data_IF_972601357732
#
_entry.id   IF_972601357732
#
_cell.length_a   1.000
_cell.length_b   1.000
_cell.length_c   1.000
_cell.angle_alpha   90.00
_cell.angle_beta   90.00
_cell.angle_gamma   90.00
#
_symmetry.space_group_name_H-M   'P 1'
#
loop_
_entity.id
_entity.type
_entity.pdbx_description
1 polymer ?
#
# COMPACT_ATOMS: atom_id res chain seq x y z
N UNK A 1 -18.77 34.82 39.40
CA UNK A 1 -18.58 33.29 40.24
C UNK A 1 -17.14 32.33 38.85
N UNK A 2 -16.35 31.92 40.40
CA UNK A 2 -15.46 31.44 39.85
C UNK A 2 -15.40 30.18 38.64
N UNK A 3 -14.73 29.85 38.02
CA UNK A 3 -15.22 28.93 36.76
C UNK A 3 -14.70 27.47 37.45
N UNK A 4 -15.41 26.31 37.93
CA UNK A 4 -14.97 25.32 38.48
C UNK A 4 -14.18 24.73 37.87
N UNK A 5 -12.53 24.22 38.76
CA UNK A 5 -11.13 23.55 37.91
C UNK A 5 -11.84 22.14 37.37
N UNK A 6 -12.73 21.76 37.23
CA UNK A 6 -12.89 20.41 36.21
C UNK A 6 -13.84 20.97 34.70
N UNK A 7 -14.44 22.32 34.82
CA UNK A 7 -15.19 22.62 33.60
C UNK A 7 -14.04 23.38 32.50
N UNK A 8 -12.83 24.37 33.68
CA UNK A 8 -11.63 24.78 32.61
C UNK A 8 -10.74 23.44 32.18
N UNK A 9 -10.45 22.59 32.75
CA UNK A 9 -9.46 21.48 32.17
C UNK A 9 -10.27 20.56 31.20
N UNK A 10 -11.67 20.22 31.45
CA UNK A 10 -12.51 20.02 30.46
C UNK A 10 -12.50 20.99 28.68
N UNK A 11 -12.53 22.56 29.15
CA UNK A 11 -12.66 23.19 28.04
C UNK A 11 -11.18 23.31 27.29
N UNK A 12 -10.05 23.02 28.24
CA UNK A 12 -8.73 22.84 27.35
C UNK A 12 -8.49 21.27 26.89
N UNK A 13 -8.91 20.48 27.50
CA UNK A 13 -9.35 18.88 26.77
C UNK A 13 -9.49 19.17 25.20
N UNK A 14 -10.55 20.00 25.59
CA UNK A 14 -11.68 20.04 23.82
C UNK A 14 -11.24 20.89 23.06
N UNK A 15 -10.27 21.80 23.48
CA UNK A 15 -9.07 23.00 22.61
C UNK A 15 -8.43 22.41 22.07
N UNK A 16 -7.72 21.19 23.01
CA UNK A 16 -6.63 20.68 22.31
C UNK A 16 -7.03 19.73 21.26
N UNK A 17 -8.33 18.62 21.50
CA UNK A 17 -8.80 17.31 20.56
C UNK A 17 -9.47 18.40 19.73
N UNK A 18 -9.75 19.31 19.27
CA UNK A 18 -10.25 20.36 18.43
C UNK A 18 -8.94 20.64 17.33
N UNK A 19 -8.08 21.04 18.58
CA UNK A 19 -6.47 21.63 17.53
C UNK A 19 -6.09 20.46 16.47
N UNK A 20 -5.94 19.04 17.31
CA UNK A 20 -5.52 17.58 16.62
C UNK A 20 -6.44 17.54 15.54
N UNK A 21 -7.72 16.88 15.71
CA UNK A 21 -8.61 17.28 14.69
C UNK A 21 -8.04 17.65 13.14
N UNK A 22 -8.29 19.58 13.51
CA UNK A 22 -7.59 20.33 12.72
C UNK A 22 -6.41 20.02 11.80
N UNK A 23 -5.17 19.79 12.16
CA UNK A 23 -3.83 19.31 12.33
C UNK A 23 -4.18 17.74 11.40
N UNK A 24 -5.13 17.14 11.62
CA UNK A 24 -5.35 15.88 10.91
C UNK A 24 -6.18 16.01 9.49
N UNK A 25 -7.45 17.12 9.55
CA UNK A 25 -7.74 17.15 8.49
C UNK A 25 -6.48 18.20 7.40
N UNK A 26 -5.92 18.91 7.94
CA UNK A 26 -4.74 19.80 7.18
C UNK A 26 -3.44 18.36 6.72
N UNK A 27 -3.47 17.37 7.25
CA UNK A 27 -3.23 16.41 6.68
C UNK A 27 -1.43 16.28 7.41
N UNK A 28 -1.35 16.62 8.22
CA UNK A 28 -0.25 17.03 9.53
C UNK A 28 0.36 15.55 9.24
N UNK A 29 -0.41 14.87 10.03
CA UNK A 29 0.44 13.29 10.05
C UNK A 29 0.41 12.88 9.09
N UNK A 30 0.16 12.90 7.88
CA UNK A 30 0.47 11.77 6.87
C UNK A 30 -0.71 10.94 6.51
N UNK A 31 -0.63 9.79 5.50
CA UNK A 31 -1.89 9.04 5.17
C UNK A 31 -1.87 7.72 6.31
N UNK A 32 -1.27 7.78 7.01
CA UNK A 32 -1.47 6.69 8.52
C UNK A 32 -0.90 6.87 9.88
N UNK A 33 -1.77 8.31 10.20
CA UNK A 33 -1.15 9.04 11.73
C UNK A 33 -0.95 7.76 12.58
N UNK A 34 -1.85 6.76 12.47
CA UNK A 34 -1.83 5.48 13.65
C UNK A 34 -0.84 4.14 13.07
N UNK A 35 -0.63 4.21 12.08
CA UNK A 35 0.16 3.20 11.21
C UNK A 35 1.62 2.74 12.06
N UNK A 36 2.24 3.53 12.46
CA UNK A 36 3.34 3.15 12.96
C UNK A 36 3.10 2.60 14.83
N UNK A 37 1.85 3.08 15.34
CA UNK A 37 1.58 2.40 16.06
C UNK A 37 0.52 1.20 16.61
N UNK A 38 0.35 0.80 15.82
CA UNK A 38 -0.60 -0.82 15.41
C UNK A 38 -0.11 -1.01 14.04
N UNK A 39 0.97 -0.48 13.03
CA UNK A 39 1.41 -1.54 12.28
C UNK A 39 2.52 -2.36 12.95
N UNK A 40 2.28 -3.37 12.58
CA UNK A 40 4.10 -4.16 12.48
C UNK A 40 5.32 -3.42 11.31
N UNK A 41 6.20 -3.15 11.42
CA UNK A 41 7.11 -2.88 10.61
C UNK A 41 6.74 -4.00 9.46
N UNK A 42 6.09 -3.49 8.44
CA UNK A 42 5.78 -4.50 7.16
C UNK A 42 7.09 -4.83 6.20
N UNK A 43 7.93 -5.39 6.53
CA UNK A 43 9.83 -5.58 6.16
C UNK A 43 8.93 -4.93 4.34
N UNK A 44 9.38 -3.97 4.11
CA UNK A 44 9.61 -3.45 1.98
C UNK A 44 10.12 -4.82 1.58
N UNK A 45 11.58 -5.26 2.51
CA UNK A 45 11.98 -6.06 1.59
C UNK A 45 11.89 -7.27 0.92
N UNK A 46 9.96 -7.65 1.10
CA UNK A 46 9.57 -9.29 0.43
C UNK A 46 8.90 -8.44 -1.26
N UNK A 47 8.65 -6.85 -1.14
CA UNK A 47 8.27 -6.54 -2.16
C UNK A 47 9.28 -6.52 -3.39
N UNK A 48 10.39 -6.45 -2.83
CA UNK A 48 11.44 -6.79 -4.17
C UNK A 48 11.62 -7.58 -4.77
N UNK A 49 11.45 -8.87 -3.64
CA UNK A 49 11.59 -10.51 -4.26
C UNK A 49 10.66 -10.82 -4.67
N UNK A 50 9.31 -10.50 -4.80
CA UNK A 50 8.02 -10.82 -5.48
C UNK A 50 7.84 -10.81 -6.82
N UNK A 51 8.53 -10.07 -7.37
CA UNK A 51 8.90 -9.80 -8.48
C UNK A 51 10.38 -10.48 -9.37
N UNK A 52 10.24 -11.47 -9.78
CA UNK A 52 11.53 -12.04 -10.77
C UNK A 52 11.90 -11.31 -12.03
N UNK A 53 11.60 -9.60 -11.72
CA UNK A 53 12.01 -9.00 -12.64
C UNK A 53 13.42 -9.57 -14.10
N UNK A 54 13.28 -10.85 -13.95
CA UNK A 54 14.52 -11.41 -15.06
C UNK A 54 13.36 -11.95 -15.72
N UNK A 55 12.01 -12.34 -15.28
CA UNK A 55 10.81 -12.84 -16.15
C UNK A 55 9.27 -11.39 -16.76
N UNK A 56 9.74 -10.51 -16.56
CA UNK A 56 9.55 -9.48 -17.00
C UNK A 56 10.57 -9.02 -18.12
N UNK A 57 11.34 -9.74 -18.89
CA UNK A 57 12.39 -9.56 -19.54
C UNK A 57 10.84 -10.09 -20.83
N UNK A 58 10.67 -8.25 -21.24
CA UNK A 58 9.84 -8.44 -22.63
C UNK A 58 10.39 -9.15 -23.69
N UNK A 59 9.35 -10.33 -23.97
CA UNK A 59 9.38 -10.56 -25.42
C UNK A 59 10.18 -9.62 -26.32
N UNK A 60 11.13 -9.85 -26.90
CA UNK A 60 11.42 -8.80 -28.35
C UNK A 60 10.31 -8.54 -29.24
N UNK A 61 10.41 -7.20 -29.34
CA UNK A 61 9.12 -6.71 -30.29
C UNK A 61 8.84 -7.66 -31.44
N UNK A 62 8.24 -8.36 -31.78
CA UNK A 62 8.69 -9.15 -32.79
C UNK A 62 7.64 -7.90 -33.97
N UNK A 63 8.58 -8.06 -34.77
CA UNK A 63 8.69 -7.51 -36.10
C UNK A 63 6.65 -7.84 -36.51
N UNK A 64 5.75 -6.79 -36.52
CA UNK A 64 4.59 -7.21 -37.01
C UNK A 64 4.28 -7.63 -38.58
N UNK A 65 4.35 -9.16 -39.05
CA UNK A 65 4.10 -9.29 -40.19
C UNK A 65 3.70 -10.86 -39.73
N UNK A 66 1.95 -11.13 -39.55
CA UNK A 66 1.36 -11.83 -40.16
C UNK A 66 2.05 -13.58 -40.23
N UNK A 67 1.35 -14.05 -39.57
CA UNK A 67 0.71 -15.49 -39.56
C UNK A 67 -0.15 -15.81 -38.56
N UNK A 68 -1.23 -16.12 -38.69
CA UNK A 68 -1.86 -16.99 -37.86
C UNK A 68 -1.53 -18.26 -36.69
N UNK A 69 -2.08 -18.29 -35.16
CA UNK A 69 -1.57 -19.15 -34.85
C UNK A 69 -2.25 -20.31 -34.63
N UNK A 70 -1.53 -21.37 -35.77
CA UNK A 70 -2.25 -22.70 -36.12
C UNK A 70 -1.91 -23.29 -34.78
N UNK A 71 -3.05 -23.67 -33.60
CA UNK A 71 -2.20 -24.68 -32.37
C UNK A 71 -1.94 -25.96 -32.94
N UNK A 72 -0.88 -26.38 -32.45
CA UNK A 72 -0.39 -27.83 -32.44
C UNK A 72 -0.02 -28.46 -31.11
N UNK A 73 -1.12 -29.22 -30.31
CA UNK A 73 -0.87 -29.95 -29.03
C UNK A 73 0.21 -30.84 -29.08
N UNK A 74 1.47 -31.20 -28.12
CA UNK A 74 2.14 -32.28 -28.23
C UNK A 74 1.17 -33.20 -27.85
N UNK A 75 1.31 -34.36 -28.94
CA UNK A 75 0.85 -35.63 -28.52
C UNK A 75 2.36 -36.36 -27.34
N UNK A 76 2.34 -36.79 -26.59
CA UNK A 76 2.73 -37.12 -25.44
C UNK A 76 2.85 -38.92 -25.88
N UNK A 77 4.20 -39.26 -26.58
CA UNK A 77 3.93 -40.57 -26.53
C UNK A 77 5.20 -40.80 -25.44
N UNK A 78 4.47 -42.20 -24.98
CA UNK A 78 5.37 -42.52 -23.31
C UNK A 78 5.74 -43.59 -24.46
N UNK A 79 7.40 -43.93 -23.94
CA UNK A 79 7.93 -44.99 -24.37
C UNK A 79 8.92 -45.27 -22.82
N UNK A 80 9.13 -46.64 -22.69
CA UNK A 80 9.72 -46.89 -21.21
C UNK A 80 8.85 -47.94 -20.09
#
# INVERSE_FOLDING_TARGET
>A
MPVPRALRIALLLLLLANALLVAALAGLFGANPLGGWFGTPREPHRLGQQVRAERLQLLPPVPSTDAAPRGTLPVARRQG
#
